data_IF_409826940439
#
_entry.id   IF_409826940439
#
_cell.length_a   1.000
_cell.length_b   1.000
_cell.length_c   1.000
_cell.angle_alpha   90.00
_cell.angle_beta   90.00
_cell.angle_gamma   90.00
#
_symmetry.space_group_name_H-M   'P 1'
#
loop_
_entity.id
_entity.type
_entity.pdbx_description
1 polymer ?
#
# COMPACT_ATOMS: atom_id res chain seq x y z
N UNK A 1 7.83 13.71 22.33
CA UNK A 1 7.99 13.23 20.74
C UNK A 1 8.94 12.21 20.66
N UNK A 2 10.25 12.56 20.82
CA UNK A 2 11.31 11.82 20.53
C UNK A 2 11.16 10.18 21.49
N UNK A 3 10.88 10.49 22.30
CA UNK A 3 10.93 9.36 23.22
C UNK A 3 9.80 8.42 22.44
N UNK A 4 8.45 9.00 22.63
CA UNK A 4 7.38 7.88 21.84
C UNK A 4 7.40 7.35 20.38
N UNK A 5 8.21 8.05 19.73
CA UNK A 5 8.98 7.44 18.45
C UNK A 5 9.47 6.72 18.57
N UNK A 6 10.57 6.14 19.76
CA UNK A 6 11.18 5.20 19.51
C UNK A 6 10.74 4.14 20.47
N UNK A 7 9.94 4.42 21.19
CA UNK A 7 9.14 2.97 21.75
C UNK A 7 8.00 2.80 20.73
N UNK A 8 7.47 3.35 19.94
CA UNK A 8 6.51 2.85 18.81
C UNK A 8 7.97 1.89 17.76
N UNK A 9 8.72 2.45 17.66
CA UNK A 9 10.01 1.71 16.94
C UNK A 9 10.64 0.52 17.44
N UNK A 10 10.36 0.70 18.88
CA UNK A 10 11.11 -0.62 20.07
C UNK A 10 9.79 -1.37 19.95
N UNK A 11 8.37 -1.43 19.76
CA UNK A 11 7.24 -2.00 19.50
C UNK A 11 7.73 -3.15 17.97
N UNK A 12 7.98 -2.32 17.26
CA UNK A 12 7.61 -2.95 15.88
C UNK A 12 8.85 -4.31 15.54
N UNK A 13 10.15 -4.09 16.53
CA UNK A 13 10.99 -5.26 16.92
C UNK A 13 10.73 -6.47 17.97
N UNK A 14 9.48 -6.12 18.35
CA UNK A 14 9.37 -7.20 19.28
C UNK A 14 8.82 -8.34 18.80
N UNK A 15 8.26 -8.68 17.81
CA UNK A 15 7.63 -9.26 17.62
C UNK A 15 8.33 -10.69 16.71
N UNK A 16 9.53 -10.08 15.53
CA UNK A 16 11.23 -10.85 15.04
C UNK A 16 11.93 -10.70 16.39
N UNK A 17 11.80 -9.80 17.87
CA UNK A 17 12.85 -10.74 18.48
C UNK A 17 12.21 -11.87 19.59
N UNK A 18 10.90 -12.11 19.63
CA UNK A 18 10.13 -13.49 19.60
C UNK A 18 10.85 -14.21 19.02
N UNK A 19 11.02 -14.23 17.75
CA UNK A 19 10.62 -15.18 16.67
C UNK A 19 12.08 -15.50 16.67
N UNK A 20 13.21 -14.99 16.70
CA UNK A 20 14.43 -15.04 17.00
C UNK A 20 14.81 -15.75 18.54
N UNK A 21 14.41 -15.54 19.31
CA UNK A 21 14.11 -16.15 20.45
C UNK A 21 13.50 -17.71 20.46
N UNK A 22 12.71 -18.26 20.43
CA UNK A 22 11.89 -19.04 19.98
C UNK A 22 12.53 -20.46 19.29
N UNK A 23 13.16 -19.63 17.68
CA UNK A 23 13.62 -20.69 16.98
C UNK A 23 15.85 -20.46 17.26
N UNK A 24 15.74 -19.79 17.77
CA UNK A 24 17.52 -19.47 17.67
C UNK A 24 17.84 -18.64 16.86
N UNK A 25 17.08 -18.37 15.25
CA UNK A 25 17.53 -17.75 14.15
C UNK A 25 17.01 -16.47 14.31
N UNK A 26 18.59 -15.73 13.92
CA UNK A 26 17.90 -14.00 13.74
C UNK A 26 16.71 -13.53 12.40
N UNK A 27 17.04 -14.37 11.81
CA UNK A 27 16.11 -14.32 10.15
C UNK A 27 14.79 -15.49 10.39
N UNK A 28 14.80 -15.66 11.35
CA UNK A 28 13.38 -16.52 11.52
C UNK A 28 11.92 -15.50 10.95
N UNK A 29 12.18 -14.16 11.73
CA UNK A 29 10.33 -13.59 10.67
C UNK A 29 10.55 -13.40 9.43
N UNK A 30 11.97 -13.02 9.07
CA UNK A 30 12.23 -12.58 7.64
C UNK A 30 11.75 -14.16 6.65
N UNK A 31 12.49 -14.75 6.89
CA UNK A 31 12.60 -16.27 6.49
C UNK A 31 11.13 -16.65 6.27
N UNK A 32 9.90 -16.34 7.64
CA UNK A 32 8.44 -16.77 7.18
C UNK A 32 7.84 -15.76 6.50
N UNK A 33 8.54 -14.97 6.16
CA UNK A 33 7.71 -13.96 5.47
C UNK A 33 7.69 -14.10 4.01
N UNK A 34 9.35 -14.66 3.59
CA UNK A 34 9.70 -14.83 2.32
C UNK A 34 9.14 -15.97 1.52
N UNK A 35 9.16 -16.95 2.50
CA UNK A 35 8.63 -18.34 2.39
C UNK A 35 7.04 -18.31 2.06
N UNK A 36 6.10 -17.31 3.04
CA UNK A 36 4.89 -16.98 2.24
C UNK A 36 4.74 -16.39 0.97
N UNK A 37 5.68 -15.43 0.71
CA UNK A 37 5.72 -14.83 -0.89
C UNK A 37 6.21 -15.47 -1.80
N UNK A 38 7.23 -17.10 -1.50
CA UNK A 38 7.96 -17.57 -2.23
C UNK A 38 9.03 -17.11 -3.18
N UNK A 39 9.56 -15.77 -2.91
CA UNK A 39 10.65 -14.77 -3.05
C UNK A 39 11.54 -14.23 -1.67
N UNK A 40 12.45 -13.84 -2.46
CA UNK A 40 13.39 -13.29 -1.82
C UNK A 40 13.12 -11.56 -1.20
N UNK A 41 13.44 -11.11 -0.06
CA UNK A 41 12.93 -9.42 0.48
C UNK A 41 13.66 -8.90 -0.51
N UNK A 42 12.90 -8.24 -1.71
CA UNK A 42 13.90 -7.24 -2.68
C UNK A 42 13.10 -5.88 -2.78
N UNK A 43 13.28 -5.35 -2.26
CA UNK A 43 12.59 -3.68 -1.88
C UNK A 43 12.45 -3.45 -3.13
N UNK A 44 11.24 -2.82 -3.49
CA UNK A 44 10.57 -2.41 -5.07
C UNK A 44 10.33 -3.25 -6.06
N UNK A 45 11.36 -4.06 -6.36
CA UNK A 45 11.14 -5.12 -7.24
C UNK A 45 9.85 -6.04 -7.49
N UNK A 46 9.30 -6.73 -6.78
CA UNK A 46 7.82 -6.90 -6.49
C UNK A 46 6.93 -5.82 -7.59
N UNK A 47 7.11 -4.61 -7.18
CA UNK A 47 6.50 -4.03 -7.61
C UNK A 47 6.62 -3.81 -9.16
N UNK A 48 7.80 -4.07 -9.60
CA UNK A 48 8.62 -3.95 -11.12
C UNK A 48 8.08 -5.46 -11.52
N UNK A 49 8.08 -6.37 -11.61
CA UNK A 49 7.87 -7.43 -11.50
C UNK A 49 6.68 -7.94 -12.04
N UNK A 50 5.37 -7.43 -11.25
CA UNK A 50 3.92 -7.14 -11.40
C UNK A 50 3.54 -6.07 -12.52
N UNK A 51 4.35 -5.18 -12.51
CA UNK A 51 4.31 -3.89 -13.47
C UNK A 51 4.73 -4.48 -14.94
N UNK A 52 5.49 -5.48 -15.09
CA UNK A 52 6.05 -5.80 -16.44
C UNK A 52 4.97 -6.52 -16.95
N UNK A 53 4.54 -7.24 -15.63
CA UNK A 53 3.39 -8.63 -16.47
C UNK A 53 2.38 -7.85 -16.65
N UNK A 54 1.60 -6.80 -16.30
CA UNK A 54 0.64 -5.84 -16.76
C UNK A 54 0.75 -4.85 -18.07
N UNK A 55 2.07 -4.25 -17.89
CA UNK A 55 2.09 -3.08 -18.30
C UNK A 55 3.52 -3.19 -19.40
N UNK A 56 4.09 -4.19 -19.53
CA UNK A 56 5.50 -4.86 -20.22
C UNK A 56 6.71 -3.56 -19.52
N UNK A 57 7.12 -3.02 -20.51
CA UNK A 57 7.99 -2.17 -20.63
C UNK A 57 7.83 -0.55 -20.06
N UNK A 58 6.51 -0.26 -19.88
CA UNK A 58 6.11 0.82 -19.57
C UNK A 58 6.20 0.75 -17.90
N UNK A 59 6.13 -0.43 -17.39
CA UNK A 59 5.99 -0.61 -15.56
C UNK A 59 6.98 0.28 -15.27
N UNK A 60 8.42 0.46 -15.00
CA UNK A 60 9.18 1.48 -14.54
C UNK A 60 8.60 3.17 -14.56
N UNK A 61 8.78 3.35 -15.76
CA UNK A 61 8.07 4.91 -15.94
C UNK A 61 6.51 4.99 -15.10
N UNK A 62 6.09 3.86 -15.34
CA UNK A 62 4.41 3.97 -14.80
C UNK A 62 4.62 4.14 -13.08
N UNK A 63 5.77 3.15 -12.56
CA UNK A 63 5.66 3.26 -11.11
C UNK A 63 6.65 4.61 -10.77
N UNK A 64 7.48 5.24 -11.37
CA UNK A 64 7.98 6.23 -11.22
C UNK A 64 7.16 7.40 -11.27
N UNK A 65 5.62 7.46 -12.43
CA UNK A 65 4.83 8.75 -12.11
C UNK A 65 4.17 8.76 -10.97
N UNK A 66 4.07 7.24 -10.29
CA UNK A 66 3.09 6.77 -9.43
C UNK A 66 3.68 7.67 -8.01
N UNK A 67 4.78 7.08 -8.05
CA UNK A 67 5.85 7.67 -6.30
C UNK A 67 5.94 9.10 -6.79
N UNK A 68 6.09 10.18 -7.71
CA UNK A 68 6.65 10.85 -7.83
C UNK A 68 4.76 11.72 -7.63
N UNK A 69 3.93 11.31 -8.59
CA UNK A 69 2.72 11.86 -8.12
C UNK A 69 2.39 12.03 -6.80
N UNK A 70 2.43 10.80 -6.05
CA UNK A 70 1.96 10.81 -4.93
C UNK A 70 2.70 11.87 -3.63
N UNK A 71 4.15 11.72 -4.28
CA UNK A 71 5.04 12.74 -3.42
C UNK A 71 4.21 14.20 -3.46
N UNK A 72 3.88 14.92 -4.84
CA UNK A 72 3.24 15.83 -5.44
C UNK A 72 1.94 16.02 -4.60
N UNK A 73 1.34 15.11 -4.50
CA UNK A 73 -0.01 15.14 -3.74
C UNK A 73 0.32 15.59 -2.36
N UNK A 74 1.13 14.60 -1.55
CA UNK A 74 1.38 14.84 -0.19
C UNK A 74 1.87 16.26 -0.16
N UNK A 75 2.69 16.87 -1.03
CA UNK A 75 3.82 18.15 -0.52
C UNK A 75 2.72 19.44 -1.08
N UNK A 76 1.26 18.82 -1.64
CA UNK A 76 0.42 20.52 -2.66
C UNK A 76 0.09 21.34 -1.00
N UNK A 77 -0.33 22.46 -1.94
CA UNK A 77 -0.44 23.44 -0.73
C UNK A 77 -1.81 23.21 -0.72
N UNK A 78 -2.96 22.39 -1.19
CA UNK A 78 -4.16 22.17 -0.84
C UNK A 78 -3.91 20.52 0.32
N UNK A 79 -3.11 19.41 0.24
CA UNK A 79 -2.33 18.59 1.48
C UNK A 79 -2.22 19.37 2.69
N UNK A 80 -1.23 19.95 2.75
CA UNK A 80 -1.24 20.90 3.77
C UNK A 80 -1.69 21.56 4.23
N UNK A 81 -3.05 22.32 3.68
CA UNK A 81 -3.61 22.79 4.25
C UNK A 81 -5.22 22.19 4.91
N UNK A 82 -5.46 20.56 4.25
CA UNK A 82 -6.44 20.42 4.60
C UNK A 82 -5.93 18.73 5.57
N UNK A 83 -5.03 18.63 5.53
CA UNK A 83 -3.92 17.43 6.48
C UNK A 83 -3.25 18.29 7.50
N UNK A 84 -3.30 18.18 8.96
CA UNK A 84 -2.31 18.49 10.16
C UNK A 84 -1.08 17.65 9.49
N UNK A 85 0.06 18.02 9.68
CA UNK A 85 1.63 18.10 9.38
C UNK A 85 1.82 16.06 9.91
N UNK A 86 1.13 15.31 11.11
CA UNK A 86 1.30 14.05 11.15
C UNK A 86 0.80 13.17 10.27
N UNK A 87 -0.43 13.85 10.25
CA UNK A 87 -1.42 12.64 9.00
C UNK A 87 -0.58 12.87 7.66
N UNK A 88 0.06 13.75 7.18
CA UNK A 88 0.75 13.89 6.18
C UNK A 88 2.12 13.26 6.08
N UNK A 89 2.76 13.18 6.84
CA UNK A 89 3.92 12.36 7.12
C UNK A 89 3.76 10.95 7.29
N UNK A 90 2.20 10.46 7.99
CA UNK A 90 2.10 9.19 8.02
C UNK A 90 1.77 8.52 7.05
N UNK A 91 1.27 9.34 5.86
CA UNK A 91 0.75 9.06 4.03
C UNK A 91 2.06 8.62 3.62
N UNK A 92 2.60 9.71 3.82
CA UNK A 92 4.28 9.63 3.04
C UNK A 92 4.86 8.26 3.51
N UNK A 93 4.81 8.13 5.22
CA UNK A 93 5.95 7.04 5.69
C UNK A 93 5.15 5.46 4.88
N UNK A 94 3.84 5.63 5.44
CA UNK A 94 3.04 4.30 4.84
C UNK A 94 3.07 3.81 3.38
N UNK A 95 3.11 5.05 2.67
CA UNK A 95 2.99 4.54 1.34
C UNK A 95 4.70 4.05 0.70
N UNK A 96 6.34 4.82 1.50
CA UNK A 96 7.21 4.49 1.66
C UNK A 96 7.50 3.05 2.29
N UNK A 97 7.07 2.64 3.33
CA UNK A 97 6.48 1.11 3.66
C UNK A 97 5.72 0.10 2.52
N UNK A 98 4.54 0.68 1.99
CA UNK A 98 4.48 -0.15 0.53
C UNK A 98 4.84 -0.56 -0.15
N UNK A 99 5.58 0.37 -0.76
CA UNK A 99 6.47 0.60 -2.17
C UNK A 99 7.92 -0.49 -2.09
N UNK A 100 8.70 0.16 -0.30
CA UNK A 100 9.39 -0.69 -0.19
C UNK A 100 9.08 -2.57 -0.11
N UNK A 101 8.23 -2.61 0.94
CA UNK A 101 8.06 -3.46 1.28
C UNK A 101 6.98 -4.96 1.03
N UNK A 102 5.84 -4.16 0.23
CA UNK A 102 4.65 -4.85 -0.42
C UNK A 102 4.66 -5.43 -1.73
N UNK A 103 4.35 -6.75 -1.73
CA UNK A 103 4.33 -8.02 -3.13
C UNK A 103 2.94 -7.28 -3.10
N UNK A 104 2.66 -6.46 -4.52
CA UNK A 104 1.06 -6.11 -4.89
C UNK A 104 0.69 -7.76 -5.54
N UNK A 105 -0.64 -7.66 -4.90
CA UNK A 105 -1.36 -8.78 -5.35
C UNK A 105 -2.73 -8.29 -5.16
N UNK A 106 -4.23 -9.38 -5.40
CA UNK A 106 -5.39 -8.62 -5.47
C UNK A 106 -5.88 -8.05 -4.44
N UNK A 107 -5.09 -8.45 -2.90
CA UNK A 107 -5.58 -7.87 -1.63
C UNK A 107 -4.95 -6.26 -1.26
N UNK A 108 -3.93 -5.86 -2.41
CA UNK A 108 -3.48 -4.56 -1.99
C UNK A 108 -4.24 -3.80 -2.22
N UNK A 109 -4.96 -3.33 -2.64
CA UNK A 109 -6.36 -2.45 -2.87
C UNK A 109 -6.34 -1.98 -0.77
N UNK A 110 -6.91 -3.17 -0.13
CA UNK A 110 -7.14 -2.93 1.09
C UNK A 110 -6.08 -2.65 2.08
N UNK A 111 -4.54 -2.95 1.56
CA UNK A 111 -3.17 -2.14 2.32
C UNK A 111 -3.19 -0.45 2.25
N UNK A 112 -4.27 -0.13 0.84
CA UNK A 112 -4.05 1.13 1.02
C UNK A 112 -5.21 2.23 1.89
N UNK A 113 -6.20 1.38 2.41
CA UNK A 113 -6.86 1.78 3.38
C UNK A 113 -6.51 2.48 4.60
N UNK A 114 -5.26 2.39 4.92
CA UNK A 114 -4.39 3.74 6.08
C UNK A 114 -4.21 4.89 5.63
N UNK A 115 -4.30 5.05 3.80
CA UNK A 115 -3.95 6.43 3.50
C UNK A 115 -4.90 7.48 3.16
N UNK A 116 -6.48 6.42 3.43
CA UNK A 116 -7.74 7.39 3.74
C UNK A 116 -7.58 8.63 3.99
N UNK A 117 -6.63 9.17 4.63
CA UNK A 117 -6.01 10.63 4.68
C UNK A 117 -6.39 11.37 3.29
N UNK A 118 -5.90 10.73 2.38
CA UNK A 118 -5.83 11.65 1.41
C UNK A 118 -6.90 11.98 0.36
N UNK A 119 -8.13 11.05 0.68
CA UNK A 119 -9.67 10.99 0.29
C UNK A 119 -10.03 12.65 0.74
N UNK A 120 -9.41 13.05 1.72
CA UNK A 120 -10.30 13.96 1.87
C UNK A 120 -9.47 15.24 1.75
N UNK A 121 -8.26 15.03 0.88
CA UNK A 121 -7.30 15.88 -0.01
C UNK A 121 -8.50 16.34 -0.91
N UNK A 122 -8.31 15.02 -1.51
CA UNK A 122 -9.16 14.34 -2.68
C UNK A 122 -10.39 15.01 -2.55
N UNK A 123 -11.03 14.78 -1.89
CA UNK A 123 -12.82 15.77 -1.31
C UNK A 123 -13.08 17.39 -1.63
N UNK A 124 -11.78 18.09 -0.78
CA UNK A 124 -11.29 19.21 -0.80
C UNK A 124 -11.26 19.82 -1.47
N UNK A 125 -10.47 18.97 -3.27
CA UNK A 125 -9.81 19.69 -4.29
C UNK A 125 -11.38 20.52 -4.94
N UNK A 126 -12.29 20.29 -4.55
CA UNK A 126 -13.82 21.23 -5.01
C UNK A 126 -14.95 21.47 -4.52
N UNK A 127 -15.76 22.86 -4.30
CA UNK A 127 -16.42 22.49 -3.26
C UNK A 127 -17.38 22.76 -4.35
N UNK A 128 -17.76 22.13 -5.36
CA UNK A 128 -19.13 21.29 -6.51
C UNK A 128 -19.63 20.13 -6.23
N UNK A 129 -21.49 20.59 -6.08
CA UNK A 129 -21.63 19.43 -5.91
C UNK A 129 -21.70 18.48 -6.40
N UNK A 130 -21.37 18.87 -7.97
CA UNK A 130 -21.41 17.82 -9.18
C UNK A 130 -20.11 17.04 -8.90
N UNK A 131 -18.88 17.78 -8.37
CA UNK A 131 -17.67 17.29 -8.45
C UNK A 131 -18.03 15.88 -7.19
N UNK A 132 -18.72 16.25 -5.86
CA UNK A 132 -18.57 15.59 -4.55
C UNK A 132 -19.55 14.54 -5.15
N UNK A 133 -20.54 14.49 -5.89
CA UNK A 133 -21.35 13.13 -6.72
C UNK A 133 -20.86 12.58 -7.57
N UNK A 134 -20.01 12.97 -8.47
CA UNK A 134 -18.98 11.96 -8.92
C UNK A 134 -18.01 11.42 -8.32
N UNK A 135 -17.30 11.79 -7.13
CA UNK A 135 -16.60 11.29 -6.67
C UNK A 135 -17.40 10.19 -5.83
N UNK A 136 -18.72 9.89 -5.21
CA UNK A 136 -19.23 9.36 -4.67
C UNK A 136 -19.53 8.15 -5.49
N UNK A 137 -20.18 8.36 -6.81
CA UNK A 137 -20.72 7.37 -7.62
C UNK A 137 -19.59 6.65 -8.38
N UNK A 138 -17.89 7.15 -8.58
CA UNK A 138 -16.83 6.94 -9.04
C UNK A 138 -16.53 5.72 -7.63
N UNK A 139 -16.70 6.04 -6.95
CA UNK A 139 -16.44 5.02 -5.51
C UNK A 139 -17.06 4.28 -5.54
N UNK A 140 -18.56 3.80 -5.58
CA UNK A 140 -19.40 3.16 -5.67
C UNK A 140 -19.36 2.06 -6.63
N UNK A 141 -19.18 2.80 -7.57
CA UNK A 141 -18.52 2.17 -9.22
C UNK A 141 -17.06 0.96 -9.15
N UNK A 142 -16.37 1.74 -8.29
CA UNK A 142 -15.07 1.04 -8.24
C UNK A 142 -15.42 -0.21 -6.69
N UNK A 143 -15.88 -0.10 -6.09
CA UNK A 143 -16.20 -0.77 -5.00
C UNK A 143 -17.08 -1.90 -5.33
N UNK A 144 -17.91 -1.68 -6.61
CA UNK A 144 -18.87 -2.64 -6.98
C UNK A 144 -18.16 -3.34 -8.21
N UNK A 145 -17.37 -3.36 -8.68
CA UNK A 145 -16.29 -3.63 -9.67
C UNK A 145 -15.18 -4.56 -8.76
N UNK A 146 -14.94 -4.01 -7.73
CA UNK A 146 -13.98 -4.52 -6.73
C UNK A 146 -14.34 -6.13 -6.21
N UNK A 147 -15.71 -5.96 -6.00
CA UNK A 147 -16.83 -6.98 -5.02
C UNK A 147 -16.78 -8.13 -6.41
N UNK A 148 -17.54 -7.37 -7.21
CA UNK A 148 -17.96 -8.41 -8.76
C UNK A 148 -16.18 -8.84 -9.11
N UNK A 149 -15.38 -8.33 -9.40
CA UNK A 149 -14.20 -9.10 -10.04
C UNK A 149 -13.39 -9.50 -9.33
N UNK A 150 -12.57 -8.76 -7.66
CA UNK A 150 -11.48 -9.12 -7.38
C UNK A 150 -11.88 -10.37 -6.29
N UNK A 151 -13.23 -10.75 -5.96
CA UNK A 151 -14.09 -11.60 -5.09
C UNK A 151 -14.06 -12.39 -5.95
N UNK A 152 -14.50 -12.67 -7.08
CA UNK A 152 -15.05 -13.69 -7.83
C UNK A 152 -14.18 -15.10 -7.54
N UNK A 153 -14.12 -15.73 -7.06
CA UNK A 153 -13.59 -16.51 -6.57
C UNK A 153 -13.00 -17.89 -8.14
N UNK A 154 -12.09 -17.76 -8.81
CA UNK A 154 -11.53 -18.79 -9.72
C UNK A 154 -10.71 -19.65 -9.22
N UNK A 155 -11.05 -20.90 -9.72
CA UNK A 155 -9.52 -21.47 -9.53
C UNK A 155 -8.90 -21.47 -11.22
N UNK A 156 -7.51 -20.99 -10.87
CA UNK A 156 -6.30 -20.90 -12.53
C UNK A 156 -6.14 -22.08 -12.78
N UNK A 157 -6.11 -22.49 -14.13
CA UNK A 157 -5.58 -23.38 -14.56
C UNK A 157 -4.34 -23.90 -14.27
N UNK A 158 -4.54 -25.27 -13.40
CA UNK A 158 -2.85 -25.49 -12.17
C UNK A 158 -3.13 -25.27 -11.14
N UNK A 159 -4.03 -25.27 -10.38
CA UNK A 159 -4.31 -25.31 -9.33
C UNK A 159 -4.24 -24.46 -7.86
N UNK A 160 -3.89 -23.58 -8.36
CA UNK A 160 -3.24 -22.55 -7.63
C UNK A 160 -4.46 -21.96 -6.91
N UNK A 161 -5.51 -22.02 -5.62
CA UNK A 161 -6.39 -20.88 -5.04
C UNK A 161 -5.54 -20.08 -4.73
N UNK A 162 -6.00 -18.85 -4.95
CA UNK A 162 -5.73 -17.47 -4.14
C UNK A 162 -6.81 -16.98 -3.80
N UNK A 163 -6.78 -17.04 -2.26
CA UNK A 163 -7.80 -15.59 -1.70
C UNK A 163 -8.04 -14.69 -2.65
N UNK A 164 -8.74 -13.95 -2.31
CA UNK A 164 -8.60 -12.06 -2.92
C UNK A 164 -7.75 -11.60 -1.60
#
# INVERSE_FOLDING_TARGET
QLVSALVVCACALVWPAIAWWATGRVDAYTATETAWRGTHLAPIQPWLSQGYLYFGYAAPVLLTLLILGFIALCLSPLARRVLAAPLNLWCLSYFAYLILFLNPQSSTFRLFLPLFPLVIVVAAASRSRAYRWALLVAGACAQWGWVGWLWHWKQLPGGGDYPP
#
